data_IF_898021585917
#
_entry.id   IF_898021585917
#
_cell.length_a   1.000
_cell.length_b   1.000
_cell.length_c   1.000
_cell.angle_alpha   90.00
_cell.angle_beta   90.00
_cell.angle_gamma   90.00
#
_symmetry.space_group_name_H-M   'P 1'
#
loop_
_entity.id
_entity.type
_entity.pdbx_description
1 polymer ?
#
# COMPACT_ATOMS: atom_id res chain seq x y z
N UNK A 1 -49.21 -8.76 -2.33
CA UNK A 1 -49.10 -10.30 -2.95
C UNK A 1 -47.88 -10.20 -3.19
N UNK A 2 -47.27 -10.69 -2.27
CA UNK A 2 -46.27 -12.01 -2.84
C UNK A 2 -46.55 -12.89 -3.87
N UNK A 3 -45.94 -13.58 -4.88
CA UNK A 3 -44.71 -14.42 -4.38
C UNK A 3 -43.19 -14.16 -5.42
N UNK A 4 -41.83 -14.29 -4.80
CA UNK A 4 -41.41 -15.56 -4.48
C UNK A 4 -41.18 -16.27 -6.01
N UNK A 5 -40.71 -16.96 -6.37
CA UNK A 5 -38.63 -17.12 -6.21
C UNK A 5 -38.18 -18.19 -7.43
N UNK A 6 -36.72 -18.28 -7.59
CA UNK A 6 -36.28 -19.05 -8.05
C UNK A 6 -34.92 -18.63 -8.78
N UNK A 7 -33.74 -18.79 -7.72
CA UNK A 7 -32.45 -19.89 -8.06
C UNK A 7 -32.51 -19.86 -9.26
N UNK A 8 -30.52 -19.61 -9.73
CA UNK A 8 -29.36 -20.38 -8.85
C UNK A 8 -28.34 -19.54 -10.40
N UNK A 9 -27.07 -19.79 -10.18
CA UNK A 9 -25.97 -20.55 -9.46
C UNK A 9 -24.61 -19.69 -9.35
N UNK A 10 -23.99 -19.49 -8.44
CA UNK A 10 -22.39 -18.99 -7.80
C UNK A 10 -21.69 -20.23 -6.97
N UNK A 11 -20.49 -20.17 -7.72
CA UNK A 11 -19.70 -21.35 -7.32
C UNK A 11 -19.04 -20.81 -6.44
N UNK A 12 -18.40 -21.39 -5.49
CA UNK A 12 -18.51 -21.06 -4.15
C UNK A 12 -16.37 -21.08 -3.59
N UNK A 13 -16.67 -20.23 -2.56
CA UNK A 13 -15.01 -20.13 -1.97
C UNK A 13 -15.22 -21.47 -0.80
N UNK A 14 -14.37 -22.38 -0.58
CA UNK A 14 -13.64 -23.00 0.62
C UNK A 14 -12.97 -22.91 1.29
N UNK A 15 -13.68 -22.87 2.24
CA UNK A 15 -13.31 -22.62 3.90
C UNK A 15 -13.25 -24.17 4.44
N UNK A 16 -11.79 -24.54 4.72
CA UNK A 16 -11.62 -26.04 5.35
C UNK A 16 -10.75 -25.81 6.84
N UNK A 17 -11.77 -26.27 7.87
CA UNK A 17 -11.24 -26.07 9.28
C UNK A 17 -10.54 -27.44 9.61
N UNK A 18 -9.15 -27.50 10.38
CA UNK A 18 -8.35 -28.28 11.47
C UNK A 18 -9.02 -29.91 11.33
N UNK A 19 -8.15 -30.89 11.27
CA UNK A 19 -7.98 -31.64 12.45
C UNK A 19 -6.50 -32.29 11.54
N UNK A 20 -4.99 -32.27 11.83
CA UNK A 20 -4.50 -33.41 13.05
C UNK A 20 -3.13 -33.11 13.29
N UNK A 21 -2.51 -33.58 14.64
CA UNK A 21 -1.52 -33.69 14.66
C UNK A 21 -0.22 -34.31 13.68
N UNK A 22 0.89 -33.96 15.09
CA UNK A 22 2.30 -33.51 14.83
C UNK A 22 2.73 -35.20 14.04
N UNK A 23 4.13 -34.96 13.26
CA UNK A 23 5.02 -35.76 13.00
C UNK A 23 6.24 -34.77 12.34
N UNK A 24 7.35 -35.71 12.98
CA UNK A 24 8.40 -34.55 13.25
C UNK A 24 9.39 -35.31 11.89
N UNK A 25 10.17 -34.19 11.14
CA UNK A 25 11.95 -34.48 10.76
C UNK A 25 11.97 -33.30 9.54
N UNK A 26 13.32 -32.82 9.42
CA UNK A 26 13.91 -32.14 10.58
C UNK A 26 14.24 -30.88 9.40
N UNK A 27 14.62 -30.55 10.30
CA UNK A 27 15.77 -28.68 10.05
C UNK A 27 16.78 -29.39 9.87
N UNK A 28 17.96 -29.20 8.64
CA UNK A 28 18.68 -28.83 8.29
C UNK A 28 19.67 -27.65 9.26
N UNK A 29 21.33 -28.05 9.63
CA UNK A 29 21.64 -27.64 11.02
C UNK A 29 22.57 -26.77 9.59
N UNK A 30 22.12 -25.48 9.80
CA UNK A 30 22.80 -24.30 9.43
C UNK A 30 24.35 -24.49 10.22
N UNK A 31 25.40 -24.58 9.22
CA UNK A 31 26.92 -24.21 9.49
C UNK A 31 27.44 -23.07 10.45
N UNK A 32 27.70 -23.90 11.23
CA UNK A 32 27.87 -22.83 12.54
C UNK A 32 29.88 -22.69 12.28
N UNK A 33 30.27 -22.08 11.20
CA UNK A 33 31.96 -21.85 10.82
C UNK A 33 31.07 -20.69 9.66
N UNK A 34 30.95 -19.69 9.67
CA UNK A 34 31.41 -18.60 8.73
C UNK A 34 31.83 -17.88 10.11
N UNK A 35 33.23 -17.50 9.81
CA UNK A 35 34.10 -16.08 10.36
C UNK A 35 33.31 -14.98 10.44
N UNK A 36 32.71 -14.08 11.22
CA UNK A 36 31.48 -12.96 11.28
C UNK A 36 32.45 -11.90 11.14
N UNK A 37 32.72 -12.06 9.62
CA UNK A 37 33.21 -10.98 8.72
C UNK A 37 32.33 -9.69 8.97
N UNK A 38 33.11 -8.63 9.79
CA UNK A 38 32.43 -7.55 9.66
C UNK A 38 31.71 -6.85 8.77
N UNK A 39 30.86 -6.97 8.37
CA UNK A 39 30.43 -6.07 6.77
C UNK A 39 31.21 -4.67 7.36
N UNK A 40 31.35 -4.03 6.21
CA UNK A 40 31.78 -2.81 5.25
C UNK A 40 31.32 -1.51 5.61
N UNK A 41 31.18 -0.54 6.41
CA UNK A 41 30.04 0.24 6.48
C UNK A 41 30.29 1.18 5.27
N UNK A 42 28.46 1.41 4.72
CA UNK A 42 28.72 2.54 3.46
C UNK A 42 29.41 3.25 3.86
N UNK A 43 30.38 3.73 2.76
CA UNK A 43 30.87 5.05 2.62
C UNK A 43 30.37 5.98 2.25
N UNK A 44 29.68 6.82 3.49
CA UNK A 44 28.62 8.07 3.11
C UNK A 44 28.73 9.21 1.75
N UNK A 45 30.00 9.52 2.27
CA UNK A 45 30.58 10.53 1.54
C UNK A 45 30.76 10.26 0.04
N UNK A 46 31.38 8.74 -0.41
CA UNK A 46 31.15 8.25 -2.10
C UNK A 46 30.02 8.63 -2.33
N UNK A 47 28.95 7.76 -1.25
CA UNK A 47 27.35 7.56 -1.80
C UNK A 47 26.41 8.98 -2.04
N UNK A 48 27.16 9.81 -1.42
CA UNK A 48 26.52 11.09 -1.80
C UNK A 48 27.60 11.85 -2.71
N UNK A 49 28.62 11.48 -2.88
CA UNK A 49 29.23 12.04 -4.64
C UNK A 49 28.47 11.84 -5.48
N UNK A 50 28.43 9.81 -5.93
CA UNK A 50 27.78 9.59 -6.23
C UNK A 50 26.38 9.99 -6.66
N UNK A 51 25.67 10.30 -5.80
CA UNK A 51 23.76 10.87 -6.02
C UNK A 51 24.00 12.64 -6.45
N UNK A 52 24.91 13.11 -5.94
CA UNK A 52 24.97 14.51 -6.18
C UNK A 52 25.37 14.77 -7.77
N UNK A 53 26.42 13.94 -8.46
CA UNK A 53 26.90 13.64 -9.59
C UNK A 53 25.54 13.36 -10.46
N UNK A 54 24.69 12.23 -10.14
CA UNK A 54 23.66 11.96 -11.36
C UNK A 54 22.08 13.05 -11.11
N UNK A 55 22.48 13.48 -9.71
CA UNK A 55 20.69 14.71 -9.56
C UNK A 55 21.86 16.02 -10.51
N UNK A 56 23.27 16.38 -10.64
CA UNK A 56 23.62 17.38 -11.57
C UNK A 56 23.46 17.04 -12.89
N UNK A 57 23.36 15.66 -13.24
CA UNK A 57 23.10 15.38 -14.03
C UNK A 57 21.71 15.35 -15.01
N UNK A 58 20.48 15.30 -13.83
CA UNK A 58 19.11 14.83 -14.42
C UNK A 58 18.73 16.17 -14.56
N UNK A 59 19.57 17.55 -13.69
CA UNK A 59 19.09 18.92 -13.49
C UNK A 59 19.49 19.61 -14.75
N UNK A 60 20.51 19.38 -15.26
CA UNK A 60 21.03 19.91 -16.71
C UNK A 60 20.08 19.48 -17.67
N UNK A 61 19.59 18.32 -17.74
CA UNK A 61 18.69 17.42 -18.95
C UNK A 61 17.11 17.55 -18.41
N UNK A 62 16.78 18.27 -17.39
CA UNK A 62 15.54 18.66 -17.09
C UNK A 62 15.84 20.79 -17.63
N UNK A 63 16.90 21.06 -17.65
CA UNK A 63 16.58 22.39 -18.06
C UNK A 63 16.82 22.16 -19.71
N UNK A 64 17.46 21.53 -20.10
CA UNK A 64 17.45 21.24 -21.59
C UNK A 64 16.00 20.82 -22.24
N UNK A 65 15.12 19.90 -21.23
CA UNK A 65 14.20 19.56 -21.65
C UNK A 65 13.00 21.13 -21.51
N UNK A 66 12.71 22.03 -20.23
CA UNK A 66 12.09 23.11 -20.26
C UNK A 66 12.52 24.30 -21.50
N UNK A 67 13.65 24.12 -22.27
CA UNK A 67 13.91 25.32 -23.47
C UNK A 67 13.41 24.32 -24.31
N UNK A 68 13.71 23.22 -24.78
CA UNK A 68 12.98 22.42 -25.83
C UNK A 68 11.19 22.86 -25.55
N UNK A 69 10.73 22.85 -24.45
CA UNK A 69 9.43 23.11 -24.06
C UNK A 69 9.17 24.25 -23.96
N UNK A 70 9.63 25.33 -24.14
CA UNK A 70 9.20 26.71 -24.48
C UNK A 70 9.51 26.87 -25.75
N UNK A 71 10.59 26.11 -26.95
CA UNK A 71 10.51 26.46 -28.12
C UNK A 71 9.39 25.85 -28.83
N UNK A 72 8.67 24.77 -28.16
CA UNK A 72 7.44 24.02 -28.30
C UNK A 72 6.48 24.84 -28.28
N UNK A 73 6.52 25.64 -27.57
CA UNK A 73 5.03 26.48 -27.02
C UNK A 73 4.79 27.69 -28.00
N UNK A 74 6.19 28.27 -27.41
CA UNK A 74 6.30 29.32 -29.08
C UNK A 74 6.02 29.35 -30.24
N UNK A 75 6.06 27.94 -30.93
CA UNK A 75 5.66 27.82 -32.18
C UNK A 75 4.38 27.14 -32.20
N UNK A 76 3.42 26.46 -31.25
CA UNK A 76 2.56 26.18 -30.83
C UNK A 76 1.23 26.91 -30.80
N UNK A 77 1.67 28.23 -30.23
CA UNK A 77 0.65 29.08 -30.26
C UNK A 77 -0.05 29.34 -31.25
N UNK A 78 -1.35 29.88 -31.35
CA UNK A 78 -2.40 30.00 -31.83
C UNK A 78 -2.82 29.01 -32.29
N UNK A 79 -3.11 27.88 -32.07
CA UNK A 79 -3.85 26.70 -32.86
C UNK A 79 -5.03 26.54 -32.56
N UNK A 80 -5.62 27.38 -31.49
CA UNK A 80 -7.34 27.64 -31.39
C UNK A 80 -7.82 28.66 -32.42
N UNK A 81 -7.08 29.58 -32.19
CA UNK A 81 -7.35 30.41 -33.24
C UNK A 81 -7.08 30.28 -34.40
N UNK A 82 -6.02 29.71 -35.13
CA UNK A 82 -6.19 28.67 -36.26
C UNK A 82 -7.27 27.63 -36.60
N UNK A 83 -7.63 26.81 -35.50
CA UNK A 83 -8.53 25.87 -35.79
C UNK A 83 -9.96 26.54 -35.59
N UNK A 84 -10.33 27.62 -35.27
CA UNK A 84 -11.48 28.34 -35.27
C UNK A 84 -11.73 29.64 -36.72
N UNK A 85 -10.33 29.62 -36.92
CA UNK A 85 -10.76 30.75 -38.67
C UNK A 85 -10.67 29.50 -39.79
N UNK A 86 -9.86 28.33 -39.41
CA UNK A 86 -9.70 27.22 -40.12
C UNK A 86 -11.41 27.09 -40.26
N UNK A 87 -12.03 26.74 -38.95
CA UNK A 87 -13.42 26.10 -39.44
C UNK A 87 -14.62 26.84 -39.84
N UNK A 88 -14.52 28.20 -39.66
CA UNK A 88 -14.95 29.38 -40.11
C UNK A 88 -15.00 29.43 -41.95
N UNK A 89 -13.90 29.44 -42.26
CA UNK A 89 -13.58 29.51 -43.58
C UNK A 89 -14.19 28.31 -44.11
N UNK A 90 -14.12 27.49 -44.22
CA UNK A 90 -14.86 25.66 -44.23
C UNK A 90 -16.17 25.67 -44.47
N UNK A 91 -16.83 26.42 -43.63
CA UNK A 91 -18.31 26.41 -43.11
C UNK A 91 -18.30 27.51 -44.28
N UNK A 92 -18.00 28.56 -44.48
CA UNK A 92 -18.16 29.85 -45.50
C UNK A 92 -18.00 29.04 -46.78
N UNK A 93 -16.49 28.39 -47.39
CA UNK A 93 -16.68 27.80 -48.79
C UNK A 93 -17.97 26.10 -48.90
N UNK A 94 -18.34 25.68 -47.94
CA UNK A 94 -19.58 24.71 -47.77
C UNK A 94 -20.52 25.74 -48.03
N UNK A 95 -20.75 26.64 -47.82
CA UNK A 95 -22.60 27.33 -47.66
C UNK A 95 -22.20 28.24 -48.95
N UNK A 96 -20.86 28.78 -49.61
CA UNK A 96 -20.87 29.11 -51.23
C UNK A 96 -21.07 27.85 -52.11
N UNK A 97 -20.40 26.63 -51.53
CA UNK A 97 -20.25 25.23 -52.66
C UNK A 97 -21.96 25.22 -52.94
N UNK A 98 -22.53 24.93 -51.55
CA UNK A 98 -24.17 24.90 -51.55
C UNK A 98 -24.91 25.70 -52.19
N UNK A 99 -24.85 27.17 -52.53
CA UNK A 99 -25.39 28.04 -52.42
C UNK A 99 -25.10 27.71 -54.52
N UNK A 100 -23.68 28.14 -54.90
CA UNK A 100 -23.66 27.69 -56.13
C UNK A 100 -24.34 26.20 -57.16
N UNK A 101 -24.75 24.97 -55.99
CA UNK A 101 -25.38 24.35 -56.81
C UNK A 101 -26.56 24.08 -56.95
N UNK A 102 -26.99 25.09 -56.09
CA UNK A 102 -29.01 25.38 -56.15
C UNK A 102 -29.08 26.01 -57.43
N UNK A 103 -27.88 27.29 -57.62
CA UNK A 103 -28.56 28.15 -58.78
C UNK A 103 -27.61 27.10 -59.95
N UNK A 104 -27.13 25.99 -59.93
CA UNK A 104 -26.39 25.12 -61.02
C UNK A 104 -27.90 24.32 -61.43
N UNK A 105 -28.53 23.98 -60.57
CA UNK A 105 -29.55 23.34 -60.67
C UNK A 105 -30.93 24.25 -60.51
N UNK A 106 -31.07 26.06 -60.13
CA UNK A 106 -31.96 25.96 -61.42
C UNK A 106 -31.59 26.31 -62.54
N UNK A 107 -30.65 27.09 -63.14
CA UNK A 107 -29.95 27.17 -64.43
C UNK A 107 -30.37 26.00 -65.13
N UNK A 108 -30.20 24.66 -64.58
CA UNK A 108 -30.25 23.11 -65.30
C UNK A 108 -31.95 23.00 -65.65
N UNK A 109 -32.77 23.56 -64.51
CA UNK A 109 -34.39 23.60 -64.66
C UNK A 109 -34.79 24.57 -65.99
N UNK A 110 -34.18 25.68 -65.69
CA UNK A 110 -34.89 26.67 -66.45
C UNK A 110 -34.33 26.76 -68.09
N UNK A 111 -33.35 25.69 -68.36
CA UNK A 111 -33.05 25.42 -69.50
C UNK A 111 -33.82 24.34 -69.92
N UNK A 112 -33.93 23.26 -69.18
CA UNK A 112 -35.17 21.91 -69.26
C UNK A 112 -36.67 22.73 -69.63
N UNK A 113 -36.91 23.46 -69.06
CA UNK A 113 -38.25 23.99 -69.17
C UNK A 113 -38.27 24.85 -70.39
N UNK A 114 -37.13 25.99 -70.84
CA UNK A 114 -37.22 26.38 -72.03
C UNK A 114 -37.22 25.62 -73.54
N UNK A 115 -36.44 23.73 -73.27
CA UNK A 115 -36.43 22.80 -74.31
C UNK A 115 -37.59 22.82 -74.40
N UNK A 116 -38.17 22.30 -73.17
CA UNK A 116 -39.75 21.75 -73.23
C UNK A 116 -40.69 22.58 -73.81
N UNK A 117 -40.64 23.67 -73.74
CA UNK A 117 -41.57 25.18 -74.27
C UNK A 117 -41.22 25.01 -76.05
N UNK A 118 -39.87 25.33 -76.35
CA UNK A 118 -39.79 25.42 -77.25
C UNK A 118 -39.93 23.73 -78.43
N UNK A 119 -40.35 22.96 -77.53
CA UNK A 119 -40.52 21.76 -78.54
C UNK A 119 -42.28 21.65 -78.51
N UNK A 120 -42.82 22.12 -77.30
CA UNK A 120 -44.48 22.44 -77.57
C UNK A 120 -44.98 23.30 -78.44
N UNK A 121 -44.09 24.42 -78.34
CA UNK A 121 -44.43 25.68 -79.59
C UNK A 121 -44.10 24.78 -80.95
N UNK A 122 -42.81 24.24 -81.26
CA UNK A 122 -42.68 23.72 -82.52
C UNK A 122 -44.18 22.30 -83.01
N UNK A 123 -44.14 21.46 -82.10
CA UNK A 123 -45.21 20.38 -82.07
C UNK A 123 -46.63 21.51 -82.35
N UNK A 124 -46.71 22.48 -81.70
CA UNK A 124 -48.38 22.88 -81.74
C UNK A 124 -48.33 23.92 -83.29
N UNK A 125 -47.13 24.19 -83.93
CA UNK A 125 -46.98 24.98 -84.82
C UNK A 125 -47.03 23.90 -86.19
N UNK A 126 -46.69 22.55 -85.89
CA UNK A 126 -46.26 21.61 -86.58
C UNK A 126 -47.92 20.97 -87.18
N UNK A 127 -48.42 21.03 -85.51
CA UNK A 127 -49.83 20.49 -85.90
C UNK A 127 -51.10 21.74 -86.46
N UNK A 128 -50.87 22.68 -86.28
CA UNK A 128 -51.48 23.67 -87.00
C UNK A 128 -51.10 23.59 -88.20
N UNK A 129 -50.19 24.23 -88.46
CA UNK A 129 -50.01 23.96 -90.29
C UNK A 129 -50.27 22.31 -90.79
N UNK A 130 -50.43 21.38 -90.44
CA UNK A 130 -51.41 20.19 -90.55
C UNK A 130 -53.07 20.15 -90.71
N UNK A 131 -53.24 20.75 -89.54
CA UNK A 131 -54.39 21.10 -89.61
C UNK A 131 -55.33 22.42 -90.60
N UNK A 132 -53.98 23.53 -91.12
CA UNK A 132 -54.28 24.30 -92.12
C UNK A 132 -54.31 23.83 -93.33
N UNK A 133 -53.77 22.39 -94.14
CA UNK A 133 -53.67 21.71 -94.79
C UNK A 133 -55.12 21.02 -95.19
N UNK A 134 -55.74 20.51 -94.17
CA UNK A 134 -56.63 19.97 -93.98
C UNK A 134 -58.28 20.62 -94.14
N UNK A 135 -58.02 21.80 -92.99
CA UNK A 135 -58.82 22.60 -93.64
C UNK A 135 -58.93 23.40 -94.98
N UNK A 136 -57.61 23.94 -95.71
CA UNK A 136 -57.78 24.19 -97.04
C UNK A 136 -58.69 22.90 -97.86
N UNK A 137 -58.39 21.73 -97.65
CA UNK A 137 -59.13 20.74 -98.81
C UNK A 137 -60.63 20.82 -98.23
N UNK A 138 -60.95 21.10 -97.40
CA UNK A 138 -62.63 20.43 -96.60
C UNK A 138 -62.92 21.35 -95.97
N UNK A 139 -63.18 22.94 -97.10
CA UNK A 139 -64.10 24.38 -96.47
C UNK A 139 -66.12 23.90 -96.74
N UNK A 140 -66.26 24.57 -95.73
CA UNK A 140 -67.69 24.37 -95.67
C UNK A 140 -68.12 24.68 -96.78
N UNK A 141 -67.78 26.06 -97.63
CA UNK A 141 -68.20 26.72 -98.69
C UNK A 141 -67.68 25.71 -100.36
N UNK A 142 -66.40 25.07 -99.98
CA UNK A 142 -66.46 24.15 -100.99
C UNK A 142 -67.14 22.71 -101.06
N UNK A 143 -67.60 22.34 -99.93
CA UNK A 143 -68.47 21.29 -99.84
C UNK A 143 -69.87 21.79 -100.83
N UNK A 144 -70.51 22.68 -100.23
CA UNK A 144 -71.32 23.07 -100.26
C UNK A 144 -71.42 23.88 -101.49
N UNK A 145 -70.40 24.63 -102.48
CA UNK A 145 -70.51 24.83 -103.38
C UNK A 145 -69.96 23.23 -104.53
N UNK A 146 -69.45 22.65 -104.42
CA UNK A 146 -69.78 21.34 -104.95
C UNK A 146 -71.11 20.82 -105.36
N UNK A 147 -71.30 20.17 -103.93
CA UNK A 147 -72.85 19.69 -104.07
C UNK A 147 -73.53 20.84 -104.75
N UNK A 148 -73.80 22.12 -105.05
CA UNK A 148 -74.94 22.78 -105.33
C UNK A 148 -74.17 22.67 -107.10
N UNK A 149 -73.20 22.62 -107.55
CA UNK A 149 -72.41 21.94 -109.00
C UNK A 149 -72.45 20.66 -109.05
N UNK A 150 -73.00 19.86 -108.68
CA UNK A 150 -73.59 18.71 -109.15
C UNK A 150 -75.02 18.52 -108.58
N UNK A 151 -75.46 19.40 -108.22
CA UNK A 151 -77.20 19.33 -108.04
C UNK A 151 -77.60 20.26 -109.03
N UNK A 152 -76.69 21.24 -110.09
CA UNK A 152 -77.11 21.81 -110.73
C UNK A 152 -76.94 21.28 -112.32
N UNK A 153 -75.49 20.22 -112.12
CA UNK A 153 -75.16 19.08 -113.06
C UNK A 153 -76.88 18.12 -113.76
N UNK A 154 -77.08 18.06 -112.12
CA UNK A 154 -78.51 16.66 -112.35
C UNK A 154 -79.92 17.57 -112.95
N UNK A 155 -79.80 18.40 -112.67
CA UNK A 155 -81.15 19.40 -113.06
C UNK A 155 -81.26 20.07 -114.46
N UNK A 156 -79.78 20.54 -115.14
CA UNK A 156 -79.73 20.95 -116.64
C UNK A 156 -78.89 20.13 -117.07
N UNK A 157 -78.55 18.83 -117.20
CA UNK A 157 -78.22 17.49 -118.41
C UNK A 157 -78.70 16.33 -118.03
N UNK A 158 -79.55 15.60 -119.29
CA UNK A 158 -79.92 14.59 -119.11
C UNK A 158 -78.44 13.31 -119.66
N UNK A 159 -78.44 12.27 -118.10
CA UNK A 159 -77.25 11.41 -118.04
C UNK A 159 -78.11 10.25 -117.93
N UNK A 160 -77.40 8.95 -117.88
CA UNK A 160 -77.99 7.64 -117.54
C UNK A 160 -77.98 7.08 -116.46
N UNK A 161 -79.20 7.01 -115.78
CA UNK A 161 -80.00 6.37 -114.54
C UNK A 161 -78.32 5.93 -113.77
N UNK A 162 -77.23 5.27 -113.95
CA UNK A 162 -76.18 4.78 -113.48
C UNK A 162 -75.37 5.94 -112.84
N UNK A 163 -75.01 7.13 -114.18
CA UNK A 163 -74.02 8.32 -113.74
C UNK A 163 -75.31 9.25 -112.64
N UNK A 164 -76.32 9.49 -112.72
CA UNK A 164 -77.13 10.53 -112.03
C UNK A 164 -76.95 9.60 -110.31
N UNK A 165 -77.08 8.27 -109.85
CA UNK A 165 -76.90 7.51 -109.01
C UNK A 165 -75.71 7.78 -108.24
N UNK A 166 -74.87 7.87 -109.35
CA UNK A 166 -72.94 7.74 -109.04
C UNK A 166 -72.89 9.45 -108.23
N UNK A 167 -73.63 9.81 -108.59
CA UNK A 167 -73.36 11.97 -108.70
C UNK A 167 -74.32 11.68 -107.01
N UNK A 168 -75.36 11.50 -107.58
CA UNK A 168 -76.39 11.22 -106.37
C UNK A 168 -75.71 10.77 -104.83
N UNK A 169 -74.81 9.59 -104.98
CA UNK A 169 -74.25 9.18 -103.66
C UNK A 169 -72.75 9.90 -103.55
N UNK A 170 -72.56 10.75 -104.67
CA UNK A 170 -71.54 11.60 -104.48
C UNK A 170 -71.85 12.95 -103.34
N UNK A 171 -73.58 13.49 -103.68
CA UNK A 171 -74.21 14.97 -102.82
C UNK A 171 -74.14 13.90 -101.21
N UNK A 172 -74.66 12.40 -101.18
CA UNK A 172 -74.31 12.19 -100.03
C UNK A 172 -73.22 12.08 -98.58
N UNK A 173 -72.23 11.72 -99.69
CA UNK A 173 -70.80 11.62 -99.16
C UNK A 173 -70.08 12.75 -98.69
N UNK A 174 -70.34 13.78 -99.68
CA UNK A 174 -70.10 15.15 -99.60
C UNK A 174 -71.18 15.80 -98.24
N UNK A 175 -72.45 15.57 -98.29
CA UNK A 175 -73.32 16.17 -97.25
C UNK A 175 -72.90 15.58 -95.69
N UNK A 176 -71.96 13.88 -95.49
CA UNK A 176 -71.53 13.49 -94.51
C UNK A 176 -70.39 13.74 -94.45
N UNK A 177 -69.44 14.39 -94.69
CA UNK A 177 -68.27 15.04 -94.53
C UNK A 177 -68.43 16.53 -94.23
N UNK A 178 -69.42 17.21 -94.54
CA UNK A 178 -69.73 18.51 -94.29
C UNK A 178 -69.92 18.79 -92.52
N UNK A 179 -70.23 17.95 -91.64
CA UNK A 179 -69.85 18.04 -90.31
C UNK A 179 -68.09 17.83 -89.94
N UNK A 180 -67.87 17.04 -90.53
CA UNK A 180 -65.66 16.65 -90.19
C UNK A 180 -65.38 18.44 -90.47
N UNK A 181 -65.43 19.12 -91.68
CA UNK A 181 -64.82 19.90 -92.21
C UNK A 181 -65.48 21.66 -91.05
N UNK A 182 -66.87 21.10 -90.36
CA UNK A 182 -66.69 21.92 -89.49
C UNK A 182 -66.06 21.67 -87.76
N UNK A 183 -65.98 20.54 -87.58
CA UNK A 183 -64.98 19.90 -86.55
C UNK A 183 -63.57 20.50 -86.62
N UNK A 184 -62.95 20.58 -88.25
CA UNK A 184 -61.48 20.76 -88.40
C UNK A 184 -61.28 22.07 -88.63
N UNK A 185 -62.31 22.75 -88.78
CA UNK A 185 -62.72 24.27 -88.67
C UNK A 185 -62.30 25.19 -87.33
N UNK A 186 -63.45 24.26 -86.48
CA UNK A 186 -63.57 24.62 -85.30
C UNK A 186 -62.10 24.27 -84.41
N UNK A 187 -61.30 23.44 -84.65
CA UNK A 187 -60.12 22.47 -83.69
C UNK A 187 -58.92 23.65 -84.46
N UNK A 188 -59.03 23.99 -85.94
CA UNK A 188 -58.07 25.00 -86.38
C UNK A 188 -58.05 26.66 -85.84
N UNK A 189 -58.95 26.87 -85.56
CA UNK A 189 -59.25 27.82 -85.15
C UNK A 189 -58.93 28.02 -83.53
N UNK A 190 -59.34 27.18 -83.24
CA UNK A 190 -59.12 26.94 -81.27
C UNK A 190 -57.37 26.85 -80.87
N UNK A 191 -56.95 25.97 -82.33
CA UNK A 191 -54.91 25.44 -82.48
C UNK A 191 -54.23 26.93 -82.86
N UNK A 192 -55.42 27.62 -83.94
CA UNK A 192 -55.05 28.79 -84.32
C UNK A 192 -54.97 30.51 -83.15
N UNK A 193 -56.00 30.30 -82.26
CA UNK A 193 -56.22 30.87 -80.84
C UNK A 193 -55.08 30.61 -80.19
N UNK A 194 -55.03 29.22 -79.77
CA UNK A 194 -53.90 29.23 -78.86
C UNK A 194 -52.27 29.52 -79.27
N UNK A 195 -51.60 29.53 -80.93
CA UNK A 195 -50.93 29.52 -81.15
C UNK A 195 -50.40 31.24 -81.20
N UNK A 196 -51.50 32.01 -81.79
CA UNK A 196 -51.35 33.63 -81.77
C UNK A 196 -51.52 34.20 -80.83
N UNK A 197 -52.22 33.93 -79.30
CA UNK A 197 -52.95 34.06 -77.99
C UNK A 197 -51.31 34.09 -77.58
N UNK A 198 -50.34 33.91 -78.03
CA UNK A 198 -48.86 34.47 -77.61
C UNK A 198 -48.42 33.83 -76.17
N UNK A 199 -49.20 32.79 -75.68
CA UNK A 199 -48.44 32.29 -74.64
C UNK A 199 -47.28 31.10 -75.15
N UNK A 200 -46.53 31.59 -76.59
CA UNK A 200 -45.60 31.48 -77.22
C UNK A 200 -44.84 33.20 -77.01
N UNK A 201 -44.85 33.90 -76.84
CA UNK A 201 -43.86 35.51 -77.19
C UNK A 201 -42.45 34.74 -76.51
N UNK A 202 -41.96 34.65 -77.36
CA UNK A 202 -40.32 33.44 -77.32
C UNK A 202 -39.47 34.01 -75.82
N UNK A 203 -39.68 32.63 -74.69
CA UNK A 203 -39.22 32.89 -73.62
C UNK A 203 -38.23 32.18 -73.87
N UNK A 204 -37.68 32.39 -75.37
CA UNK A 204 -36.10 32.23 -75.74
C UNK A 204 -35.22 33.85 -74.91
N UNK A 205 -35.85 34.79 -75.41
CA UNK A 205 -35.17 35.92 -75.09
C UNK A 205 -35.60 36.78 -73.58
N UNK A 206 -36.31 36.06 -72.53
CA UNK A 206 -36.56 35.96 -71.00
C UNK A 206 -35.61 35.41 -70.44
N UNK A 207 -35.84 33.99 -70.94
CA UNK A 207 -34.81 32.96 -70.76
C UNK A 207 -33.99 32.86 -70.98
N UNK A 208 -33.27 33.38 -71.90
CA UNK A 208 -31.82 34.11 -72.09
C UNK A 208 -30.88 34.76 -71.29
N UNK A 209 -31.86 36.00 -70.28
CA UNK A 209 -31.42 37.47 -69.85
C UNK A 209 -31.22 36.46 -68.81
N UNK A 210 -32.02 35.23 -67.84
CA UNK A 210 -32.20 35.23 -66.78
C UNK A 210 -31.47 33.91 -66.29
N UNK A 211 -30.94 33.19 -67.92
CA UNK A 211 -29.57 32.43 -67.49
C UNK A 211 -28.57 33.09 -67.61
N UNK A 212 -28.15 34.39 -68.32
CA UNK A 212 -26.93 34.74 -68.32
C UNK A 212 -27.00 35.94 -67.26
N UNK A 213 -27.66 35.87 -66.00
CA UNK A 213 -27.60 36.00 -65.13
C UNK A 213 -27.68 35.49 -63.98
N UNK A 214 -28.00 34.09 -64.16
CA UNK A 214 -27.30 32.79 -63.18
C UNK A 214 -26.15 32.32 -63.42
N UNK A 215 -25.65 32.54 -65.06
CA UNK A 215 -24.66 31.78 -65.28
C UNK A 215 -23.57 33.36 -64.72
N UNK A 216 -24.03 34.59 -63.92
CA UNK A 216 -23.60 35.39 -63.81
C UNK A 216 -23.07 35.74 -62.42
N UNK A 217 -23.98 34.88 -61.63
CA UNK A 217 -24.41 34.56 -59.82
C UNK A 217 -23.62 33.35 -59.76
N UNK A 218 -23.11 32.53 -60.37
CA UNK A 218 -22.63 31.10 -60.53
C UNK A 218 -21.24 31.39 -60.47
N UNK A 219 -20.31 32.21 -61.03
CA UNK A 219 -19.45 32.75 -61.63
C UNK A 219 -18.76 33.42 -60.54
N UNK A 220 -19.47 34.38 -59.71
CA UNK A 220 -19.47 35.05 -58.41
C UNK A 220 -19.89 34.23 -57.14
N UNK A 221 -20.02 33.07 -57.12
CA UNK A 221 -20.02 32.52 -56.37
C UNK A 221 -18.58 31.25 -56.83
N UNK A 222 -18.78 30.79 -57.66
CA UNK A 222 -16.70 29.92 -58.18
C UNK A 222 -15.62 30.89 -57.80
N UNK A 223 -15.73 32.35 -58.16
CA UNK A 223 -14.66 32.95 -57.44
C UNK A 223 -14.75 33.21 -55.91
N UNK A 224 -15.61 33.29 -54.80
CA UNK A 224 -15.60 33.59 -53.80
C UNK A 224 -15.31 32.15 -53.37
N UNK A 225 -15.97 31.21 -53.83
CA UNK A 225 -15.38 29.90 -53.38
C UNK A 225 -13.65 29.59 -53.60
N UNK A 226 -13.29 30.12 -54.37
CA UNK A 226 -11.56 29.89 -54.86
C UNK A 226 -11.17 30.91 -53.80
N UNK A 227 -11.27 31.86 -53.55
CA UNK A 227 -10.89 33.02 -52.53
C UNK A 227 -10.87 31.94 -51.43
N UNK A 228 -11.95 31.31 -50.99
CA UNK A 228 -12.11 30.85 -49.53
C UNK A 228 -11.20 29.40 -49.87
N UNK A 229 -11.02 28.88 -50.47
CA UNK A 229 -10.09 27.92 -51.04
C UNK A 229 -8.14 28.34 -50.62
N UNK A 230 -8.31 29.67 -51.61
CA UNK A 230 -6.84 29.76 -51.09
C UNK A 230 -6.46 30.74 -50.07
N UNK A 231 -7.70 31.32 -48.86
CA UNK A 231 -7.48 31.75 -48.20
C UNK A 231 -6.68 30.46 -46.85
N UNK A 232 -7.55 29.30 -46.96
CA UNK A 232 -7.69 27.81 -46.66
C UNK A 232 -6.24 27.73 -46.72
N UNK A 233 -5.64 27.23 -48.46
CA UNK A 233 -4.09 27.21 -48.49
C UNK A 233 -2.80 27.89 -47.92
N UNK A 234 -3.59 29.15 -48.10
CA UNK A 234 -2.21 30.24 -47.42
C UNK A 234 -2.12 30.16 -45.69
N UNK A 235 -3.47 29.54 -45.13
CA UNK A 235 -3.81 29.57 -43.59
C UNK A 235 -2.58 27.86 -43.22
N UNK A 236 -3.15 26.85 -44.02
CA UNK A 236 -2.44 25.73 -43.80
C UNK A 236 -1.16 26.00 -43.86
N UNK A 237 -0.30 26.48 -45.47
CA UNK A 237 0.82 26.70 -45.21
C UNK A 237 1.59 27.59 -44.13
N UNK A 238 1.38 28.19 -44.04
CA UNK A 238 1.70 29.37 -42.74
C UNK A 238 1.63 28.59 -41.48
N UNK A 239 0.68 27.55 -41.29
CA UNK A 239 0.36 26.87 -39.95
C UNK A 239 2.08 25.48 -39.89
N UNK A 240 1.80 25.20 -41.23
CA UNK A 240 2.70 24.25 -41.60
C UNK A 240 4.20 24.65 -41.60
N UNK A 241 4.49 25.86 -42.03
CA UNK A 241 6.10 26.51 -42.10
C UNK A 241 5.91 27.24 -40.18
N UNK A 242 5.38 27.36 -39.73
CA UNK A 242 5.24 27.30 -38.25
C UNK A 242 5.82 26.11 -37.29
N UNK A 243 4.74 25.04 -37.83
CA UNK A 243 5.00 24.04 -37.13
C UNK A 243 6.13 22.76 -37.44
N UNK A 244 6.97 23.74 -38.48
CA UNK A 244 8.27 22.92 -38.99
C UNK A 244 9.15 22.92 -37.82
N UNK A 245 9.78 21.31 -37.63
CA UNK A 245 10.52 21.72 -36.95
C UNK A 245 10.22 20.94 -35.40
N UNK A 246 8.73 21.42 -35.05
CA UNK A 246 8.47 20.87 -33.93
C UNK A 246 8.32 19.68 -32.91
N UNK A 247 8.29 18.53 -34.78
CA UNK A 247 8.13 17.64 -34.62
C UNK A 247 9.34 16.89 -33.90
N UNK A 248 10.64 17.32 -34.48
CA UNK A 248 11.81 17.40 -34.16
C UNK A 248 12.05 17.76 -32.37
N UNK A 249 11.91 18.62 -32.21
CA UNK A 249 11.55 19.33 -30.81
C UNK A 249 11.21 18.37 -30.07
N UNK A 250 9.80 17.89 -30.54
CA UNK A 250 9.03 16.61 -29.46
C UNK A 250 9.93 15.34 -29.21
N UNK A 251 10.65 14.54 -30.33
CA UNK A 251 11.62 13.96 -30.33
C UNK A 251 12.60 13.86 -29.72
N UNK A 252 13.46 15.13 -29.45
CA UNK A 252 14.54 15.21 -28.65
C UNK A 252 13.79 15.21 -27.37
N UNK A 253 12.41 15.93 -27.22
CA UNK A 253 12.20 16.00 -25.65
C UNK A 253 11.95 14.73 -25.12
N UNK A 254 11.37 13.56 -26.10
CA UNK A 254 10.93 12.39 -25.68
C UNK A 254 12.42 11.28 -25.60
N UNK A 255 13.72 11.88 -26.29
CA UNK A 255 14.85 10.98 -26.07
C UNK A 255 15.18 11.49 -24.38
N UNK A 256 15.28 12.71 -24.40
CA UNK A 256 15.88 13.29 -22.99
C UNK A 256 15.24 12.95 -21.81
N UNK A 257 13.63 12.76 -21.71
CA UNK A 257 13.19 12.15 -20.86
C UNK A 257 13.43 10.65 -20.66
N UNK A 258 14.05 10.06 -21.56
CA UNK A 258 14.25 8.71 -21.44
C UNK A 258 15.53 8.44 -20.50
N UNK A 259 16.52 9.44 -21.14
CA UNK A 259 17.54 9.43 -20.71
C UNK A 259 17.44 10.08 -18.82
N UNK A 260 16.53 11.13 -18.56
CA UNK A 260 16.25 11.23 -17.02
C UNK A 260 15.50 10.18 -16.60
N UNK A 261 15.01 9.17 -17.44
CA UNK A 261 14.42 8.31 -16.45
C UNK A 261 15.32 7.13 -16.47
N UNK A 262 15.86 6.58 -17.00
CA UNK A 262 17.76 6.16 -17.01
C UNK A 262 18.06 6.66 -16.05
N UNK A 263 18.64 8.01 -15.59
CA UNK A 263 19.17 8.23 -14.38
C UNK A 263 18.82 8.14 -13.04
N UNK A 264 17.39 8.29 -13.22
CA UNK A 264 16.54 8.10 -12.24
C UNK A 264 16.20 6.58 -11.65
N UNK A 265 16.31 5.60 -12.27
CA UNK A 265 16.84 4.57 -12.35
C UNK A 265 18.15 4.42 -11.44
N UNK A 266 19.24 4.66 -12.27
CA UNK A 266 20.65 4.64 -11.28
C UNK A 266 20.89 4.94 -10.00
N UNK A 267 20.19 6.32 -9.40
CA UNK A 267 20.36 7.12 -9.35
C UNK A 267 19.24 5.77 -7.23
N UNK A 268 18.64 5.13 -8.43
CA UNK A 268 17.67 4.93 -7.27
C UNK A 268 18.48 3.04 -7.06
N UNK A 269 18.61 2.56 -7.88
CA UNK A 269 20.09 1.34 -7.50
C UNK A 269 20.83 1.77 -6.97
N UNK A 270 21.35 2.99 -6.39
CA UNK A 270 22.99 3.86 -5.93
C UNK A 270 21.86 3.90 -4.41
N UNK A 271 20.68 4.15 -4.31
CA UNK A 271 19.91 4.22 -3.12
C UNK A 271 19.68 2.96 -2.57
N UNK A 272 19.49 2.02 -3.35
CA UNK A 272 19.36 0.61 -2.82
C UNK A 272 20.34 -0.21 -2.94
N UNK A 273 21.58 -0.24 -3.29
CA UNK A 273 23.31 -0.21 -2.65
C UNK A 273 23.52 -0.13 -1.45
N UNK A 274 23.27 1.63 -1.43
CA UNK A 274 23.23 2.02 -0.18
C UNK A 274 22.50 1.21 1.47
N UNK A 275 20.94 1.15 0.89
CA UNK A 275 19.98 0.42 1.67
C UNK A 275 20.75 -0.83 2.50
N UNK A 276 21.16 -1.79 1.30
CA UNK A 276 21.73 -3.43 1.30
C UNK A 276 22.68 -2.98 2.06
N UNK A 277 23.99 -2.20 2.21
CA UNK A 277 25.10 -2.41 2.98
C UNK A 277 25.02 -1.54 4.13
N UNK A 278 24.28 -1.13 4.34
CA UNK A 278 23.16 -0.44 5.24
C UNK A 278 22.03 -1.28 6.57
N UNK A 279 21.36 -2.07 5.94
CA UNK A 279 21.16 -3.21 6.50
C UNK A 279 22.35 -4.31 6.92
N UNK A 280 23.06 -4.97 6.13
CA UNK A 280 24.20 -6.17 6.34
C UNK A 280 24.88 -5.17 7.48
N UNK A 281 25.15 -4.09 7.41
CA UNK A 281 25.91 -3.74 8.99
C UNK A 281 24.84 -3.57 9.72
N UNK A 282 23.66 -3.01 9.62
CA UNK A 282 23.10 -3.21 11.53
C UNK A 282 22.69 -4.43 11.68
N UNK A 283 22.26 -5.31 10.98
CA UNK A 283 21.78 -6.51 11.37
C UNK A 283 22.79 -7.42 11.87
N UNK A 284 24.41 -7.19 11.17
CA UNK A 284 25.75 -7.91 12.26
C UNK A 284 26.24 -6.96 14.03
N UNK A 285 25.71 -5.70 14.18
CA UNK A 285 25.49 -5.23 14.75
C UNK A 285 24.54 -5.35 15.74
N UNK A 286 23.80 -5.49 15.71
CA UNK A 286 22.47 -6.10 16.10
C UNK A 286 22.62 -7.86 16.69
N UNK A 287 22.94 -8.45 15.73
CA UNK A 287 23.81 -9.88 16.35
C UNK A 287 25.03 -9.88 17.09
N UNK A 288 25.43 -8.64 17.00
CA UNK A 288 26.70 -8.98 18.08
C UNK A 288 26.21 -8.55 19.17
N UNK A 289 25.55 -7.50 19.63
CA UNK A 289 24.75 -7.04 20.53
C UNK A 289 23.61 -7.92 21.51
N UNK A 290 23.18 -8.99 21.06
CA UNK A 290 22.27 -10.02 21.02
C UNK A 290 23.34 -11.05 21.31
N UNK A 291 24.24 -11.22 21.18
CA UNK A 291 25.57 -12.19 21.94
C UNK A 291 25.69 -11.66 22.86
N UNK A 292 26.55 -10.54 23.06
CA UNK A 292 27.03 -9.97 24.21
C UNK A 292 25.65 -9.85 25.70
N UNK A 293 24.44 -9.17 24.77
CA UNK A 293 23.36 -9.63 25.85
C UNK A 293 23.26 -10.53 26.65
N UNK A 294 22.95 -11.68 25.76
CA UNK A 294 22.90 -13.32 26.13
C UNK A 294 23.94 -14.10 26.88
N UNK A 295 25.59 -13.52 26.37
CA UNK A 295 26.30 -13.66 27.96
C UNK A 295 26.36 -12.80 28.85
N UNK A 296 26.11 -11.83 29.33
CA UNK A 296 25.84 -10.99 30.77
C UNK A 296 23.93 -11.36 31.09
N UNK A 297 23.48 -11.96 30.22
CA UNK A 297 22.26 -12.82 30.73
C UNK A 297 23.05 -14.18 31.36
N UNK A 298 23.49 -14.99 30.92
CA UNK A 298 24.33 -15.90 31.61
C UNK A 298 25.16 -15.82 32.57
N UNK A 299 25.66 -14.38 32.57
CA UNK A 299 26.70 -14.73 33.73
C UNK A 299 26.04 -13.16 34.89
N UNK A 300 24.96 -13.35 34.27
CA UNK A 300 24.43 -12.38 35.75
C UNK A 300 23.26 -13.74 36.29
N UNK A 301 23.04 -14.67 35.42
CA UNK A 301 22.01 -16.01 36.08
C UNK A 301 23.12 -16.83 36.85
N UNK A 302 24.56 -16.92 36.69
CA UNK A 302 25.74 -17.74 37.34
C UNK A 302 26.09 -16.63 38.31
N UNK A 303 26.02 -15.30 38.36
CA UNK A 303 26.50 -14.70 39.53
C UNK A 303 25.42 -14.50 40.72
N UNK A 304 24.02 -14.32 40.15
CA UNK A 304 22.52 -14.50 41.28
C UNK A 304 22.48 -16.18 41.67
N UNK A 305 22.73 -16.72 40.66
CA UNK A 305 22.84 -18.38 41.85
C UNK A 305 23.90 -18.62 42.61
N UNK A 306 25.23 -18.04 42.58
CA UNK A 306 26.24 -18.15 43.47
C UNK A 306 26.10 -17.07 44.31
N UNK A 307 25.79 -16.06 44.71
CA UNK A 307 25.09 -15.31 45.47
C UNK A 307 23.96 -15.76 46.35
N UNK A 308 23.35 -15.93 45.54
CA UNK A 308 21.88 -17.09 46.61
C UNK A 308 22.35 -18.25 47.09
N UNK A 309 23.68 -18.57 46.74
CA UNK A 309 24.08 -20.09 47.06
C UNK A 309 24.69 -19.39 48.52
N UNK A 310 25.87 -18.13 48.18
CA UNK A 310 26.55 -17.57 49.27
C UNK A 310 25.96 -17.25 50.75
N UNK A 311 24.35 -16.67 50.20
CA UNK A 311 23.54 -16.11 51.14
C UNK A 311 22.65 -17.43 51.97
N UNK A 312 22.71 -18.00 51.16
CA UNK A 312 22.22 -19.66 52.36
C UNK A 312 23.09 -20.23 53.26
N UNK A 313 24.66 -20.39 52.31
CA UNK A 313 25.49 -20.60 53.25
C UNK A 313 25.51 -19.80 54.76
N UNK A 314 25.62 -18.25 54.51
CA UNK A 314 25.92 -17.48 55.28
C UNK A 314 24.46 -17.82 56.38
N UNK A 315 23.75 -18.00 56.08
CA UNK A 315 22.54 -17.79 56.82
C UNK A 315 22.29 -18.66 57.75
N UNK A 316 23.44 -20.31 57.05
CA UNK A 316 23.33 -21.78 57.71
C UNK A 316 24.92 -21.68 58.56
N UNK A 317 25.52 -20.69 58.47
CA UNK A 317 26.79 -20.62 59.57
C UNK A 317 26.71 -19.51 60.84
N UNK A 318 25.29 -18.78 60.75
CA UNK A 318 24.60 -17.83 61.93
C UNK A 318 24.67 -19.09 63.19
N UNK A 319 25.30 -18.25 64.13
CA UNK A 319 25.60 -18.46 65.97
C UNK A 319 24.05 -19.29 66.15
N UNK A 320 23.88 -19.67 67.27
CA UNK A 320 22.97 -19.80 67.70
C UNK A 320 22.82 -18.48 68.40
N UNK A 321 21.57 -17.90 68.39
CA UNK A 321 20.98 -16.95 68.95
C UNK A 321 20.74 -17.01 70.29
N UNK A 322 20.67 -18.44 71.12
CA UNK A 322 20.61 -18.53 72.32
C UNK A 322 21.76 -19.10 72.94
N UNK A 323 22.82 -19.10 72.12
CA UNK A 323 24.02 -19.50 72.78
C UNK A 323 24.92 -18.60 74.19
N UNK A 324 24.69 -17.51 73.69
CA UNK A 324 24.99 -16.68 74.77
C UNK A 324 24.33 -16.03 76.02
N UNK A 325 22.70 -16.45 76.12
CA UNK A 325 22.06 -16.70 77.11
C UNK A 325 22.05 -17.93 78.00
N UNK A 326 22.28 -19.37 77.54
CA UNK A 326 22.73 -20.29 77.74
C UNK A 326 24.22 -20.76 78.44
N UNK A 327 24.99 -20.09 78.04
CA UNK A 327 26.18 -19.74 78.46
C UNK A 327 26.29 -19.04 79.57
N UNK A 328 25.42 -18.07 79.55
CA UNK A 328 25.61 -17.08 80.81
C UNK A 328 24.90 -17.85 81.94
N UNK A 329 24.03 -18.40 81.66
CA UNK A 329 23.00 -19.00 82.87
C UNK A 329 24.00 -20.75 83.14
N UNK A 330 24.42 -21.07 82.11
CA UNK A 330 25.62 -22.01 82.84
C UNK A 330 26.43 -21.66 83.63
N UNK A 331 27.32 -20.54 82.98
CA UNK A 331 28.55 -19.96 84.02
C UNK A 331 28.09 -18.95 85.27
N UNK A 332 26.60 -18.85 85.54
CA UNK A 332 25.76 -18.58 86.39
C UNK A 332 25.21 -19.32 87.43
N UNK A 333 25.09 -20.43 87.05
CA UNK A 333 24.97 -21.84 87.18
C UNK A 333 26.05 -22.34 88.26
N UNK A 334 26.91 -22.21 87.60
CA UNK A 334 28.23 -23.15 88.08
C UNK A 334 29.10 -22.39 89.25
N UNK A 335 28.57 -20.92 88.70
CA UNK A 335 29.01 -19.53 90.07
C UNK A 335 28.32 -19.96 91.14
N UNK A 336 27.17 -20.06 91.70
CA UNK A 336 26.11 -20.18 92.53
C UNK A 336 26.97 -21.91 93.01
N UNK A 337 26.98 -23.24 92.56
CA UNK A 337 27.14 -24.13 92.92
C UNK A 337 28.60 -23.61 93.68
N UNK A 338 29.74 -22.83 93.00
CA UNK A 338 31.16 -22.95 93.54
C UNK A 338 31.07 -22.10 94.89
N UNK A 339 29.91 -21.46 94.91
CA UNK A 339 29.86 -20.70 96.52
C UNK A 339 28.78 -21.45 97.39
N UNK A 340 28.22 -22.56 97.33
CA UNK A 340 28.24 -23.38 98.29
C UNK A 340 28.63 -24.30 98.49
N UNK A 341 29.24 -24.61 100.34
CA UNK A 341 30.36 -25.60 100.92
C UNK A 341 30.12 -26.85 99.95
N UNK A 342 31.22 -27.25 99.58
CA UNK A 342 31.35 -28.33 98.69
C UNK A 342 31.12 -29.93 99.96
N UNK A 343 29.98 -29.93 99.59
CA UNK A 343 29.41 -31.24 100.54
C UNK A 343 30.29 -32.45 99.45
N UNK A 344 31.69 -32.54 100.48
CA UNK A 344 32.57 -34.10 100.40
C UNK A 344 31.95 -34.78 100.96
N UNK A 345 30.93 -35.03 99.42
CA UNK A 345 30.73 -36.72 99.44
C UNK A 345 30.75 -37.27 98.00
N UNK A 346 32.26 -38.08 97.92
CA UNK A 346 32.80 -38.44 96.70
C UNK A 346 33.69 -37.86 95.59
N UNK A 347 34.04 -37.92 95.85
CA UNK A 347 35.60 -38.05 94.84
C UNK A 347 35.23 -39.55 94.31
N UNK A 348 34.77 -39.63 93.03
CA UNK A 348 34.97 -40.30 92.29
C UNK A 348 35.46 -39.95 90.99
N UNK A 349 36.91 -40.24 90.56
CA UNK A 349 38.16 -40.08 89.54
C UNK A 349 37.09 -41.66 89.08
N UNK A 350 36.48 -41.70 87.73
CA UNK A 350 37.36 -42.39 86.18
C UNK A 350 36.58 -41.38 85.19
N UNK A 351 37.62 -41.33 84.42
CA UNK A 351 37.95 -41.25 83.17
C UNK A 351 36.77 -40.87 82.01
N UNK A 352 36.41 -39.77 81.67
CA UNK A 352 36.75 -38.97 79.90
C UNK A 352 37.95 -39.83 79.24
N UNK A 353 37.46 -40.59 78.37
CA UNK A 353 38.02 -41.16 77.53
C UNK A 353 38.23 -40.16 76.40
N UNK A 354 39.71 -39.70 76.11
CA UNK A 354 39.95 -38.61 74.84
C UNK A 354 40.49 -39.26 73.74
N UNK A 355 39.68 -40.41 73.54
CA UNK A 355 39.70 -41.08 72.07
C UNK A 355 38.85 -40.76 70.78
N UNK A 356 38.63 -39.36 71.18
CA UNK A 356 37.91 -39.02 69.72
C UNK A 356 38.55 -37.35 68.94
N UNK A 357 39.82 -37.61 69.03
CA UNK A 357 40.97 -36.42 68.41
C UNK A 357 42.41 -37.46 67.60
N UNK A 358 42.01 -38.48 66.76
CA UNK A 358 43.31 -39.11 65.87
C UNK A 358 43.87 -37.58 65.44
N UNK A 359 45.00 -37.30 65.43
CA UNK A 359 45.52 -36.29 65.13
C UNK A 359 46.13 -36.55 63.26
N UNK A 360 45.56 -35.68 62.84
CA UNK A 360 46.21 -35.70 60.99
C UNK A 360 47.57 -35.88 61.21
N UNK A 361 47.95 -37.12 60.15
CA UNK A 361 49.02 -37.17 59.81
C UNK A 361 50.62 -35.68 59.55
N UNK A 362 51.10 -35.86 60.89
CA UNK A 362 52.25 -35.08 60.86
C UNK A 362 52.06 -34.27 62.19
N UNK A 363 50.79 -34.24 62.81
CA UNK A 363 50.69 -32.87 64.05
C UNK A 363 51.18 -33.67 65.66
N UNK A 364 52.42 -33.23 65.63
CA UNK A 364 52.72 -33.67 67.31
C UNK A 364 51.79 -33.01 68.76
N UNK A 365 51.66 -34.03 69.86
CA UNK A 365 51.24 -33.13 70.65
C UNK A 365 51.74 -33.17 72.02
N UNK A 366 51.70 -31.63 71.74
CA UNK A 366 53.04 -31.19 73.16
C UNK A 366 52.42 -31.64 74.83
N UNK A 367 53.20 -32.40 74.81
CA UNK A 367 53.10 -32.74 76.35
C UNK A 367 52.32 -31.93 77.78
N UNK A 368 51.89 -32.26 78.48
CA UNK A 368 51.47 -31.61 79.67
C UNK A 368 52.24 -30.19 80.48
N UNK A 369 52.05 -29.17 80.25
CA UNK A 369 53.27 -28.05 81.01
C UNK A 369 54.08 -29.06 82.35
N UNK A 370 53.36 -30.57 82.73
CA UNK A 370 53.68 -30.62 83.95
C UNK A 370 55.10 -31.89 83.80
N UNK A 371 54.92 -31.92 82.35
CA UNK A 371 56.27 -33.09 81.78
C UNK A 371 57.10 -32.81 80.90
N UNK A 372 56.97 -31.68 80.98
CA UNK A 372 58.19 -30.67 80.17
C UNK A 372 59.41 -30.49 80.89
N UNK A 373 60.44 -30.85 80.42
CA UNK A 373 61.94 -30.44 81.43
C UNK A 373 62.16 -28.92 80.37
N UNK A 374 61.91 -28.20 80.83
CA UNK A 374 61.84 -26.45 80.68
C UNK A 374 63.42 -26.30 81.86
N UNK A 375 64.42 -26.11 81.17
CA UNK A 375 65.72 -25.54 81.81
C UNK A 375 65.57 -23.77 81.77
N UNK A 376 65.33 -24.08 83.59
CA UNK A 376 64.82 -22.56 84.40
C UNK A 376 65.51 -21.47 84.24
N UNK A 377 65.63 -20.71 82.93
CA UNK A 377 66.28 -19.77 82.91
C UNK A 377 65.86 -18.53 83.63
N UNK A 378 65.48 -18.90 84.42
CA UNK A 378 65.06 -17.03 85.79
C UNK A 378 64.70 -17.58 86.46
N UNK A 379 65.84 -16.66 87.62
CA UNK A 379 65.85 -17.24 89.23
C UNK A 379 64.67 -16.34 89.92
N UNK A 380 64.36 -17.46 90.84
CA UNK A 380 63.38 -17.31 91.82
C UNK A 380 63.38 -16.42 92.95
N UNK A 381 62.89 -15.00 92.87
CA UNK A 381 62.85 -14.25 93.70
C UNK A 381 62.31 -14.62 95.66
N UNK A 382 62.58 -14.86 96.21
CA UNK A 382 61.77 -15.06 97.75
C UNK A 382 60.67 -14.80 97.87
N UNK A 383 60.10 -15.80 98.06
CA UNK A 383 58.84 -15.66 99.80
C UNK A 383 59.04 -15.07 100.77
N UNK A 384 57.56 -14.14 100.90
CA UNK A 384 57.46 -13.94 101.79
C UNK A 384 55.98 -14.43 102.88
N UNK A 385 56.64 -14.51 103.80
CA UNK A 385 55.38 -15.72 104.83
C UNK A 385 54.37 -15.07 105.25
N UNK A 386 53.22 -15.52 105.53
CA UNK A 386 52.35 -15.74 106.43
C UNK A 386 51.97 -14.43 107.05
N UNK A 387 50.29 -14.17 107.18
CA UNK A 387 49.57 -14.43 108.50
C UNK A 387 48.49 -14.96 108.09
N UNK A 388 47.56 -16.34 108.24
CA UNK A 388 46.46 -16.63 108.76
C UNK A 388 45.54 -16.28 109.66
N UNK A 389 44.20 -15.63 109.69
CA UNK A 389 44.05 -15.31 110.86
C UNK A 389 41.97 -16.05 110.20
N UNK A 390 41.72 -17.14 110.67
CA UNK A 390 40.35 -17.68 111.50
C UNK A 390 39.03 -17.15 110.92
N UNK A 391 38.60 -18.48 110.86
CA UNK A 391 37.48 -18.66 109.88
C UNK A 391 35.96 -18.25 111.26
N UNK A 392 34.91 -17.30 110.83
CA UNK A 392 34.04 -16.97 111.61
C UNK A 392 32.78 -16.95 110.40
N UNK A 393 31.91 -18.44 111.37
CA UNK A 393 30.75 -18.70 110.57
C UNK A 393 29.76 -17.53 110.25
N UNK A 394 29.27 -17.69 109.15
CA UNK A 394 27.87 -16.87 108.29
C UNK A 394 28.91 -15.99 107.54
N UNK A 395 29.40 -16.46 105.94
CA UNK A 395 29.90 -15.46 105.56
C UNK A 395 28.52 -14.83 104.50
N UNK A 396 28.11 -13.58 104.42
CA UNK A 396 28.06 -12.82 103.83
C UNK A 396 28.47 -13.07 102.03
N UNK A 397 27.75 -13.69 101.00
CA UNK A 397 28.54 -13.49 99.88
C UNK A 397 28.65 -11.97 99.19
N UNK A 398 30.36 -12.10 99.05
CA UNK A 398 31.20 -10.56 98.76
C UNK A 398 30.93 -11.46 97.10
N UNK A 399 29.97 -11.17 96.48
CA UNK A 399 29.92 -10.56 94.81
C UNK A 399 30.65 -9.40 94.50
N UNK A 400 31.53 -9.66 93.95
CA UNK A 400 32.20 -8.22 92.36
C UNK A 400 31.13 -8.02 91.92
N UNK A 401 31.44 -6.51 91.65
CA UNK A 401 30.47 -5.80 91.06
C UNK A 401 29.95 -6.37 89.24
N UNK A 402 30.49 -7.02 88.71
CA UNK A 402 30.33 -7.91 87.64
C UNK A 402 29.58 -9.30 87.56
N UNK A 403 29.47 -9.60 89.17
CA UNK A 403 28.41 -10.86 89.34
C UNK A 403 27.18 -10.66 89.66
N UNK A 404 27.07 -9.00 90.37
CA UNK A 404 25.86 -8.37 90.60
C UNK A 404 25.59 -7.90 89.26
N UNK A 405 26.14 -7.81 88.25
CA UNK A 405 25.51 -7.50 86.54
C UNK A 405 25.02 -8.24 86.18
N UNK A 406 25.79 -9.47 86.12
CA UNK A 406 25.32 -10.75 85.69
C UNK A 406 24.01 -11.45 85.95
N UNK A 407 23.74 -11.05 87.66
CA UNK A 407 22.65 -11.49 87.88
C UNK A 407 21.08 -10.60 87.86
N UNK A 408 22.06 -9.23 87.40
CA UNK A 408 20.96 -8.34 87.13
C UNK A 408 20.84 -8.56 85.62
N UNK A 409 21.54 -9.17 84.86
CA UNK A 409 21.02 -9.64 83.20
C UNK A 409 20.16 -10.26 83.14
N UNK A 410 20.39 -11.80 83.97
CA UNK A 410 19.40 -13.13 84.31
C UNK A 410 18.11 -12.56 85.56
N UNK A 411 18.18 -11.21 85.79
CA UNK A 411 16.86 -10.75 86.18
C UNK A 411 16.47 -11.37 87.43
N UNK A 412 17.88 -11.62 88.26
CA UNK A 412 17.30 -12.63 89.73
C UNK A 412 18.40 -11.80 90.48
N UNK A 413 17.97 -11.59 91.59
CA UNK A 413 18.16 -10.81 92.69
C UNK A 413 19.46 -11.44 93.01
N UNK A 414 20.80 -11.44 93.37
CA UNK A 414 21.96 -11.97 94.25
C UNK A 414 21.83 -12.39 95.50
N UNK A 415 22.07 -13.32 95.46
CA UNK A 415 21.83 -14.16 96.87
C UNK A 415 22.97 -13.49 97.84
N UNK A 416 22.47 -12.98 98.92
CA UNK A 416 23.42 -12.30 100.14
C UNK A 416 24.11 -13.43 101.10
N UNK A 417 23.27 -14.47 100.92
CA UNK A 417 22.95 -15.45 101.92
C UNK A 417 23.39 -16.79 101.34
N UNK A 418 24.09 -18.18 102.29
CA UNK A 418 24.57 -18.98 101.78
C UNK A 418 22.68 -20.15 101.26
N UNK A 419 22.00 -19.74 102.38
CA UNK A 419 20.72 -20.56 102.42
C UNK A 419 19.58 -19.97 101.35
N UNK A 420 19.53 -18.91 100.69
CA UNK A 420 19.08 -18.37 99.05
C UNK A 420 19.24 -19.07 98.04
N UNK A 421 20.85 -19.51 97.89
CA UNK A 421 21.21 -20.05 96.60
C UNK A 421 20.54 -21.36 95.77
N UNK A 422 20.11 -22.36 97.24
CA UNK A 422 19.54 -23.84 96.34
C UNK A 422 17.96 -23.22 95.73
N UNK A 423 17.28 -21.94 96.30
CA UNK A 423 16.29 -21.65 95.12
C UNK A 423 16.25 -21.15 94.32
N UNK A 424 17.28 -20.05 94.69
CA UNK A 424 17.83 -19.39 92.73
C UNK A 424 18.69 -20.71 91.93
N UNK A 425 19.61 -21.58 92.29
CA UNK A 425 19.85 -22.60 91.57
C UNK A 425 18.62 -23.56 90.65
N UNK A 426 17.14 -23.56 91.47
CA UNK A 426 16.44 -24.51 90.83
C UNK A 426 15.35 -23.34 89.63
N UNK A 427 15.63 -22.27 90.16
CA UNK A 427 15.02 -21.08 89.30
C UNK A 427 15.55 -20.95 87.89
N UNK A 428 17.36 -20.97 87.84
CA UNK A 428 17.92 -20.86 86.81
C UNK A 428 18.15 -21.96 86.14
N UNK A 429 18.09 -22.78 86.55
CA UNK A 429 18.26 -24.27 85.72
C UNK A 429 16.92 -24.83 85.02
N UNK A 430 15.79 -24.39 85.41
CA UNK A 430 14.22 -23.86 84.82
C UNK A 430 14.32 -22.82 84.15
N UNK A 431 14.82 -22.13 84.07
CA UNK A 431 15.38 -20.94 83.04
C UNK A 431 15.88 -21.36 81.91
N UNK A 432 16.97 -22.40 82.72
CA UNK A 432 18.05 -23.16 81.41
C UNK A 432 17.46 -24.12 80.24
N UNK A 433 16.74 -25.12 81.39
CA UNK A 433 15.86 -26.05 80.39
C UNK A 433 14.85 -25.33 79.58
N UNK A 434 14.23 -24.16 79.64
CA UNK A 434 13.56 -23.29 78.87
C UNK A 434 14.29 -22.58 77.62
N UNK A 435 15.74 -22.83 77.72
CA UNK A 435 16.48 -21.81 76.48
C UNK A 435 16.82 -23.13 75.90
N UNK A 436 17.34 -24.32 76.37
CA UNK A 436 17.54 -25.29 75.85
C UNK A 436 16.57 -26.49 74.76
N UNK A 437 14.82 -25.93 75.50
CA UNK A 437 14.11 -25.92 74.57
C UNK A 437 13.96 -25.15 72.86
N UNK A 438 14.26 -24.46 73.37
CA UNK A 438 14.27 -23.06 72.11
C UNK A 438 15.13 -23.37 71.55
N UNK A 439 16.58 -23.62 72.00
CA UNK A 439 17.86 -24.05 71.63
C UNK A 439 17.00 -25.67 70.42
N UNK A 440 16.76 -26.39 71.10
CA UNK A 440 16.14 -27.55 70.38
C UNK A 440 15.21 -27.31 69.00
N UNK A 441 14.29 -26.51 69.33
CA UNK A 441 13.78 -25.95 68.48
C UNK A 441 14.06 -25.15 67.07
N UNK A 442 15.25 -24.01 67.60
CA UNK A 442 15.89 -23.85 66.48
C UNK A 442 17.11 -24.66 65.70
N UNK A 443 17.37 -25.31 66.63
CA UNK A 443 18.23 -26.65 65.75
C UNK A 443 17.26 -27.64 64.42
N UNK A 444 16.43 -27.98 64.97
CA UNK A 444 15.53 -28.46 64.13
C UNK A 444 14.93 -27.82 62.96
N UNK A 445 14.80 -26.49 62.98
CA UNK A 445 14.67 -25.15 61.96
C UNK A 445 15.99 -25.19 61.26
N UNK A 446 16.59 -24.88 62.18
CA UNK A 446 18.41 -25.05 61.28
C UNK A 446 18.42 -26.20 60.23
N UNK A 447 18.22 -27.62 61.15
CA UNK A 447 18.76 -28.48 60.25
C UNK A 447 17.33 -28.78 59.20
N UNK A 448 16.25 -28.65 58.64
CA UNK A 448 15.84 -28.60 57.93
C UNK A 448 15.69 -27.55 57.17
N UNK A 449 16.41 -26.33 57.21
CA UNK A 449 17.26 -25.31 56.65
C UNK A 449 18.18 -25.75 55.29
N UNK A 450 19.11 -27.04 56.53
CA UNK A 450 20.62 -27.43 56.09
C UNK A 450 20.03 -28.19 54.76
N UNK A 451 19.09 -28.84 55.26
CA UNK A 451 18.33 -29.84 54.54
C UNK A 451 18.16 -29.35 53.17
N UNK A 452 16.95 -28.22 52.83
CA UNK A 452 16.35 -27.65 52.10
C UNK A 452 17.24 -27.15 51.24
N UNK A 453 18.20 -26.34 51.80
CA UNK A 453 19.47 -25.54 50.98
C UNK A 453 20.56 -26.96 50.12
N UNK A 454 20.50 -28.29 51.26
CA UNK A 454 21.05 -29.33 50.25
C UNK A 454 20.59 -30.19 48.87
N UNK A 455 19.49 -29.79 48.63
CA UNK A 455 18.19 -30.37 48.30
C UNK A 455 18.00 -29.40 46.80
N UNK A 456 17.78 -27.62 47.36
CA UNK A 456 18.38 -26.85 46.32
C UNK A 456 19.80 -26.78 45.30
N UNK A 457 20.51 -26.92 46.21
CA UNK A 457 22.14 -27.04 45.39
C UNK A 457 22.46 -28.43 44.99
N UNK A 458 21.52 -29.51 45.13
CA UNK A 458 21.53 -30.86 44.30
C UNK A 458 20.40 -30.51 42.94
N UNK A 459 19.23 -29.83 43.10
CA UNK A 459 18.47 -29.22 42.13
C UNK A 459 19.52 -28.47 41.16
N UNK A 460 20.36 -27.19 41.62
CA UNK A 460 21.02 -26.23 40.77
C UNK A 460 22.11 -27.07 40.51
N UNK A 461 22.50 -28.09 40.96
CA UNK A 461 23.52 -29.05 40.18
C UNK A 461 23.38 -29.68 39.16
N UNK A 462 22.05 -30.11 39.02
CA UNK A 462 21.46 -30.94 38.31
C UNK A 462 21.23 -30.10 36.86
N UNK A 463 20.50 -28.81 37.02
CA UNK A 463 20.38 -27.72 36.68
C UNK A 463 21.37 -27.58 35.22
N UNK A 464 22.99 -27.25 36.38
CA UNK A 464 24.08 -27.38 35.64
C UNK A 464 24.88 -28.20 34.42
N UNK A 465 24.45 -29.32 35.08
CA UNK A 465 25.15 -30.76 34.40
C UNK A 465 24.27 -31.18 32.97
N UNK A 466 22.67 -30.35 33.10
CA UNK A 466 22.12 -30.66 32.02
C UNK A 466 22.21 -29.69 31.10
N UNK A 467 23.08 -28.49 31.04
CA UNK A 467 23.56 -27.49 30.08
C UNK A 467 24.94 -27.88 29.33
N UNK A 468 25.92 -28.39 29.88
CA UNK A 468 27.39 -28.38 29.83
C UNK A 468 26.73 -29.58 28.61
N UNK A 469 26.01 -30.90 28.67
CA UNK A 469 25.82 -31.91 28.03
C UNK A 469 25.38 -31.76 26.43
N UNK A 470 24.46 -30.49 26.22
CA UNK A 470 24.74 -29.56 24.97
C UNK A 470 25.41 -29.16 24.38
N UNK A 471 26.91 -28.88 24.47
CA UNK A 471 27.64 -28.21 24.08
C UNK A 471 29.07 -29.10 23.60
N UNK A 472 28.23 -30.27 23.21
CA UNK A 472 29.57 -30.99 22.30
C UNK A 472 29.18 -31.42 20.65
#
# INVERSE_FOLDING_TARGET
>A
MAPKSAAGEKAPKKEQKVTEKAEKAPVEKADENKENVKPERPNEEEFKKKLDAVAAEIDKRKEEMKKLTEKIEERSQGKEAFDTDRTSLYNDMNTVKAERDALIEQKKNLRDGMREQSKAAKEAEKQLKNLEKDVTHLTEEGIDKEIAAIEYKIQTQSMPLKEEKGLMMQIKKLKAQRPQAQKQLKEYEAMKAKVESGEGQDPAVNGKEQLDRLEKEIEEKKAKHEEYYTQIKALKEKREKALDGVKDFIDKKKALKGEIDGFIQTRSEIHEEKRKMQKAFNQWEQGERKKKQQRAEEQRKLWEAAAEAERARKELEMPNPYLDETTLLEQTIDYLQGMLPKDETAEEEEKKDLSACAPAAGARVLLSKKDRDVEMYYAATKKKSLKKKAEKKGVAIKHTADTFATFEQLGVKAPLSTDDCPALLADLKSKLAGYMEKVKVWEAERSAKVEAVKQAEADAAAVGTTSTTAEE
#
